data_IF_114172837758
#
_entry.id   IF_114172837758
#
_cell.length_a   1.000
_cell.length_b   1.000
_cell.length_c   1.000
_cell.angle_alpha   90.00
_cell.angle_beta   90.00
_cell.angle_gamma   90.00
#
_symmetry.space_group_name_H-M   'P 1'
#
loop_
_entity.id
_entity.type
_entity.pdbx_description
1 polymer ?
#
# COMPACT_ATOMS: atom_id res chain seq x y z
N UNK A 1 9.20 30.66 -7.47
CA UNK A 1 8.22 30.67 -6.24
C UNK A 1 7.46 31.31 -6.14
N UNK A 2 6.97 32.70 -7.19
CA UNK A 2 6.23 33.67 -6.62
C UNK A 2 4.89 32.94 -7.53
N UNK A 3 4.37 31.89 -8.04
CA UNK A 3 3.66 31.52 -8.26
C UNK A 3 2.70 30.66 -7.40
N UNK A 4 3.11 29.90 -6.66
CA UNK A 4 2.58 29.37 -5.82
C UNK A 4 2.00 29.54 -4.35
N UNK A 5 2.42 30.71 -4.01
CA UNK A 5 1.67 31.66 -2.88
C UNK A 5 0.07 31.48 -3.25
N UNK A 6 -0.03 32.43 -4.61
CA UNK A 6 -1.49 33.24 -5.08
C UNK A 6 -2.17 31.80 -5.18
N UNK A 7 -2.01 30.67 -5.80
CA UNK A 7 -2.34 29.41 -5.68
C UNK A 7 -2.85 28.72 -4.76
N UNK A 8 -1.92 28.87 -3.73
CA UNK A 8 -2.10 28.11 -2.41
C UNK A 8 -3.51 28.99 -1.56
N UNK A 9 -3.61 30.17 -1.85
CA UNK A 9 -4.79 31.40 -1.11
C UNK A 9 -5.60 31.26 -1.90
N UNK A 10 -5.84 31.06 -3.58
CA UNK A 10 -7.04 30.97 -4.01
C UNK A 10 -7.46 29.53 -3.62
N UNK A 11 -7.17 28.36 -3.74
CA UNK A 11 -7.50 26.95 -3.20
C UNK A 11 -8.25 27.46 -1.85
N UNK A 12 -7.85 27.91 -0.75
CA UNK A 12 -8.13 28.41 0.53
C UNK A 12 -9.17 28.74 0.40
N UNK A 13 -9.43 30.01 -0.50
CA UNK A 13 -10.87 30.61 -0.78
C UNK A 13 -11.60 30.24 -1.40
N UNK A 14 -11.17 28.96 -2.27
CA UNK A 14 -12.36 27.75 -3.25
C UNK A 14 -12.58 27.18 -2.00
N UNK A 15 -12.01 26.68 -1.28
CA UNK A 15 -12.29 25.38 0.36
C UNK A 15 -13.21 26.46 0.97
N UNK A 16 -12.94 27.51 1.82
CA UNK A 16 -14.05 28.39 2.18
C UNK A 16 -15.46 28.43 1.41
N UNK A 17 -15.14 29.26 0.37
CA UNK A 17 -16.33 29.49 -0.55
C UNK A 17 -17.73 27.82 -0.58
N UNK A 18 -16.69 26.75 -1.16
CA UNK A 18 -17.57 25.99 -1.17
C UNK A 18 -18.37 25.18 0.64
N UNK A 19 -17.37 25.61 1.31
CA UNK A 19 -18.21 25.60 2.65
C UNK A 19 -18.96 26.20 3.05
N UNK A 20 -19.21 27.40 2.36
CA UNK A 20 -20.10 28.85 2.60
C UNK A 20 -21.57 28.39 1.86
N UNK A 21 -21.12 28.00 0.46
CA UNK A 21 -22.30 27.73 -0.36
C UNK A 21 -22.66 26.43 -0.01
N UNK A 22 -22.41 25.60 0.75
CA UNK A 22 -23.04 23.98 1.16
C UNK A 22 -24.36 24.08 0.82
N UNK A 23 -25.08 23.39 0.63
CA UNK A 23 -26.91 23.13 0.61
C UNK A 23 -27.13 22.51 2.00
N UNK A 24 -28.29 23.44 2.52
CA UNK A 24 -28.71 22.60 3.96
C UNK A 24 -28.95 20.57 4.02
N UNK A 25 -28.84 20.03 3.04
CA UNK A 25 -28.67 18.94 2.66
C UNK A 25 -27.68 18.21 3.23
N UNK A 26 -26.54 18.82 3.11
CA UNK A 26 -25.23 18.65 3.35
C UNK A 26 -24.69 18.93 4.98
N UNK A 27 -25.48 20.36 5.80
CA UNK A 27 -25.51 20.51 6.61
C UNK A 27 -26.29 19.72 7.61
N UNK A 28 -27.58 18.94 7.40
CA UNK A 28 -28.15 18.16 7.67
C UNK A 28 -27.62 16.97 8.44
N UNK A 29 -26.79 16.15 6.84
CA UNK A 29 -25.66 15.15 6.77
C UNK A 29 -24.80 15.20 7.89
N UNK A 30 -24.62 16.05 7.65
CA UNK A 30 -23.29 16.27 9.00
C UNK A 30 -23.78 16.01 10.21
N UNK A 31 -24.98 16.76 10.70
CA UNK A 31 -25.38 16.53 11.99
C UNK A 31 -26.09 15.33 12.23
N UNK A 32 -26.12 14.23 11.54
CA UNK A 32 -26.42 12.82 11.44
C UNK A 32 -25.32 11.99 11.69
N UNK A 33 -24.02 12.87 11.79
CA UNK A 33 -22.80 12.36 12.15
C UNK A 33 -22.85 12.34 14.00
N UNK A 34 -23.23 13.13 14.29
CA UNK A 34 -23.23 13.67 15.65
C UNK A 34 -24.37 12.68 16.48
N UNK A 35 -25.17 11.69 15.58
CA UNK A 35 -26.37 10.58 15.99
C UNK A 35 -26.41 9.48 15.26
N UNK A 36 -24.98 9.41 15.14
CA UNK A 36 -24.58 7.68 14.16
C UNK A 36 -25.12 6.96 15.00
N UNK A 37 -25.33 6.41 16.08
CA UNK A 37 -26.32 5.60 17.37
C UNK A 37 -27.64 5.55 16.99
N UNK A 38 -27.93 6.51 15.89
CA UNK A 38 -29.69 6.32 15.47
C UNK A 38 -29.52 5.77 13.70
N UNK A 39 -28.14 5.58 13.35
CA UNK A 39 -28.38 5.15 11.96
C UNK A 39 -27.99 3.47 11.91
N UNK A 40 -29.13 3.06 12.00
CA UNK A 40 -28.87 1.55 11.61
C UNK A 40 -27.97 0.89 10.56
N UNK A 41 -27.39 1.93 9.64
CA UNK A 41 -26.52 1.02 8.41
C UNK A 41 -24.95 1.24 9.44
N UNK A 42 -24.85 2.35 10.01
CA UNK A 42 -23.68 2.69 10.42
C UNK A 42 -23.61 0.93 11.72
N UNK A 43 -24.61 1.58 12.86
CA UNK A 43 -24.47 0.60 14.26
C UNK A 43 -24.64 -1.50 13.19
N UNK A 44 -25.05 -1.83 12.59
CA UNK A 44 -25.02 -2.55 11.89
C UNK A 44 -24.00 -2.95 11.37
N UNK A 45 -23.10 -1.95 11.30
CA UNK A 45 -21.68 -2.30 10.87
C UNK A 45 -20.92 -2.47 11.67
N UNK A 46 -21.03 -1.45 12.76
CA UNK A 46 -20.58 -1.43 14.22
C UNK A 46 -20.61 -2.87 14.50
N UNK A 47 -21.96 -3.61 14.83
CA UNK A 47 -22.30 -5.10 14.93
C UNK A 47 -21.46 -6.25 14.30
N UNK A 48 -21.44 -5.76 12.85
CA UNK A 48 -20.03 -6.95 12.46
C UNK A 48 -18.46 -6.84 12.70
N UNK A 49 -18.26 -5.97 13.27
CA UNK A 49 -17.27 -5.26 13.37
C UNK A 49 -16.78 -6.05 14.81
N UNK A 50 -17.84 -6.25 15.93
CA UNK A 50 -17.72 -6.69 17.01
C UNK A 50 -18.02 -8.11 16.81
N UNK A 51 -18.62 -9.02 15.96
CA UNK A 51 -18.75 -10.19 15.69
C UNK A 51 -17.47 -10.56 15.15
N UNK A 52 -16.81 -10.14 14.06
CA UNK A 52 -15.90 -10.16 13.74
C UNK A 52 -14.63 -10.45 14.64
N UNK A 53 -14.24 -9.41 15.47
CA UNK A 53 -13.62 -9.09 16.74
C UNK A 53 -13.36 -10.06 17.68
N UNK A 54 -14.83 -10.46 17.83
CA UNK A 54 -15.18 -11.75 18.81
C UNK A 54 -14.91 -13.46 18.32
N UNK A 55 -14.74 -13.12 17.40
CA UNK A 55 -14.77 -14.51 16.49
C UNK A 55 -13.39 -14.64 16.62
N UNK A 56 -12.26 -13.23 15.87
CA UNK A 56 -11.78 -14.12 15.73
C UNK A 56 -10.46 -14.11 16.88
N UNK A 57 -10.78 -13.61 18.78
CA UNK A 57 -10.49 -13.95 19.72
C UNK A 57 -10.76 -15.63 20.10
N UNK A 58 -11.64 -16.06 19.64
CA UNK A 58 -11.82 -17.45 19.92
C UNK A 58 -11.29 -18.28 18.89
N UNK A 59 -11.25 -17.65 17.73
CA UNK A 59 -10.23 -18.46 16.49
C UNK A 59 -9.74 -17.90 15.68
N UNK A 60 -8.31 -17.88 16.21
CA UNK A 60 -7.20 -16.90 15.70
C UNK A 60 -7.22 -17.05 13.94
N UNK A 61 -7.45 -18.61 13.32
CA UNK A 61 -7.27 -18.59 12.54
C UNK A 61 -8.80 -17.54 11.61
N UNK A 62 -9.36 -17.32 12.12
CA UNK A 62 -10.98 -16.98 12.16
C UNK A 62 -12.10 -18.11 11.82
N UNK A 63 -13.12 -17.76 11.38
CA UNK A 63 -14.06 -18.44 10.74
C UNK A 63 -14.57 -19.05 9.14
N UNK A 64 -13.40 -18.51 8.37
CA UNK A 64 -13.32 -19.11 7.70
C UNK A 64 -13.77 -18.10 6.55
N UNK A 65 -13.99 -18.53 4.90
CA UNK A 65 -15.63 -17.54 4.21
C UNK A 65 -16.28 -17.39 4.22
N UNK A 66 -17.13 -16.82 4.13
CA UNK A 66 -18.57 -16.20 4.21
C UNK A 66 -19.10 -16.85 5.58
N UNK A 67 -18.36 -15.74 6.88
CA UNK A 67 -18.48 -15.49 8.19
C UNK A 67 -20.07 -14.85 8.67
N UNK A 68 -20.44 -13.74 7.82
CA UNK A 68 -21.96 -12.70 7.80
C UNK A 68 -23.17 -13.90 7.89
N UNK A 69 -23.23 -14.57 8.76
CA UNK A 69 -24.62 -16.14 8.76
C UNK A 69 -25.08 -16.04 10.14
N UNK A 70 -26.63 -16.00 10.38
CA UNK A 70 -26.96 -15.82 11.62
C UNK A 70 -26.48 -16.17 12.46
N UNK A 71 -25.61 -18.20 12.65
CA UNK A 71 -25.12 -18.67 13.29
C UNK A 71 -24.22 -18.28 14.59
N UNK A 72 -23.26 -17.36 13.56
CA UNK A 72 -22.12 -16.61 13.96
C UNK A 72 -22.38 -15.15 15.08
N UNK A 73 -23.44 -14.27 14.22
CA UNK A 73 -23.82 -13.32 15.00
C UNK A 73 -24.61 -13.91 16.10
N UNK A 74 -25.37 -14.79 16.50
CA UNK A 74 -25.58 -15.12 17.57
C UNK A 74 -24.92 -15.78 18.69
N UNK A 75 -23.94 -15.84 18.22
CA UNK A 75 -22.81 -16.29 19.41
C UNK A 75 -21.59 -15.30 19.43
N UNK A 76 -21.48 -13.90 18.32
CA UNK A 76 -20.49 -13.37 18.85
C UNK A 76 -20.66 -12.04 19.04
N UNK A 77 -22.15 -11.85 17.88
CA UNK A 77 -22.54 -10.04 17.71
C UNK A 77 -22.78 -9.74 18.79
N UNK A 78 -22.75 -8.28 19.63
CA UNK A 78 -24.16 -7.59 20.49
C UNK A 78 -25.13 -7.45 20.40
N UNK A 79 -25.72 -7.81 18.79
CA UNK A 79 -26.75 -7.77 18.55
C UNK A 79 -27.16 -8.94 17.46
N UNK A 80 -27.63 -10.35 17.78
CA UNK A 80 -27.61 -11.11 17.12
C UNK A 80 -28.45 -11.09 15.70
N UNK A 81 -29.41 -10.33 15.70
CA UNK A 81 -30.60 -10.04 15.02
C UNK A 81 -30.42 -9.40 13.85
N UNK A 82 -29.21 -8.69 13.76
CA UNK A 82 -28.81 -7.39 13.16
C UNK A 82 -27.69 -8.11 11.97
N UNK A 83 -28.31 -8.87 11.18
CA UNK A 83 -26.71 -9.48 10.26
C UNK A 83 -26.45 -8.54 9.09
N UNK A 84 -25.53 -7.70 9.57
CA UNK A 84 -24.67 -7.39 8.56
C UNK A 84 -22.97 -7.56 7.79
N UNK A 85 -22.47 -7.01 6.62
CA UNK A 85 -21.41 -7.21 6.19
C UNK A 85 -20.81 -6.09 7.19
N UNK A 86 -19.60 -6.56 7.43
CA UNK A 86 -18.58 -5.35 7.98
C UNK A 86 -18.28 -4.28 7.13
N UNK A 87 -18.31 -4.23 5.84
CA UNK A 87 -18.40 -2.99 5.02
C UNK A 87 -16.75 -2.40 5.24
N UNK A 88 -15.61 -3.14 5.79
CA UNK A 88 -14.52 -3.20 6.49
C UNK A 88 -13.75 -4.03 5.51
N UNK A 89 -12.25 -3.94 4.85
CA UNK A 89 -11.47 -4.89 4.85
C UNK A 89 -10.53 -5.75 5.57
N UNK A 90 -10.54 -4.60 6.76
CA UNK A 90 -9.97 -5.29 7.70
C UNK A 90 -10.63 -6.04 9.02
N UNK A 91 -11.76 -5.45 9.09
CA UNK A 91 -12.68 -6.56 9.80
C UNK A 91 -13.19 -7.54 8.72
N UNK A 92 -13.03 -7.70 7.37
CA UNK A 92 -13.66 -8.87 6.56
C UNK A 92 -12.44 -9.69 6.68
N UNK A 93 -11.21 -9.41 6.54
CA UNK A 93 -9.91 -9.91 6.87
C UNK A 93 -9.23 -10.69 8.58
N UNK A 94 -10.28 -9.85 9.04
CA UNK A 94 -9.88 -10.51 10.75
C UNK A 94 -10.61 -11.70 11.03
N UNK A 95 -11.90 -11.20 10.93
CA UNK A 95 -13.42 -12.59 10.89
C UNK A 95 -12.84 -13.64 9.99
N UNK A 96 -12.65 -13.87 8.84
CA UNK A 96 -12.41 -14.62 7.90
C UNK A 96 -11.31 -15.24 7.86
N UNK A 97 -10.07 -14.56 8.54
CA UNK A 97 -8.57 -15.66 8.41
C UNK A 97 -8.14 -15.52 9.98
N UNK A 98 -8.73 -14.37 11.05
CA UNK A 98 -8.19 -14.36 12.68
C UNK A 98 -7.13 -13.29 12.25
N UNK A 99 -6.54 -13.12 13.55
CA UNK A 99 -5.33 -12.15 13.74
C UNK A 99 -4.11 -12.33 13.08
N UNK A 100 -3.88 -13.82 12.68
CA UNK A 100 -2.45 -13.91 11.75
C UNK A 100 -3.25 -13.99 10.13
N UNK A 101 -4.16 -13.86 9.85
CA UNK A 101 -4.27 -13.69 8.36
C UNK A 101 -4.65 -11.70 7.77
N UNK A 102 -4.74 -11.47 9.55
CA UNK A 102 -4.91 -9.33 9.22
C UNK A 102 -3.50 -9.18 9.35
N UNK A 103 -2.75 -9.83 10.44
CA UNK A 103 -1.80 -9.38 10.56
C UNK A 103 -0.49 -9.64 8.97
N UNK A 104 -0.91 -10.56 8.22
CA UNK A 104 -0.33 -10.99 6.69
C UNK A 104 -0.90 -9.94 5.60
N UNK A 105 -2.07 -9.46 5.84
CA UNK A 105 -2.96 -8.89 5.10
C UNK A 105 -2.46 -7.24 5.14
N UNK A 106 -2.14 -6.80 6.26
CA UNK A 106 -1.09 -5.67 6.71
C UNK A 106 0.19 -5.37 6.61
N UNK A 107 1.00 -6.44 6.35
CA UNK A 107 2.01 -6.68 6.09
C UNK A 107 2.42 -6.82 5.05
N UNK A 108 1.45 -7.15 3.82
CA UNK A 108 1.30 -7.75 2.64
C UNK A 108 1.24 -5.44 1.79
N UNK A 109 0.55 -4.92 2.94
CA UNK A 109 0.22 -3.52 2.50
C UNK A 109 1.47 -3.18 2.63
N UNK A 110 2.47 -3.24 3.87
CA UNK A 110 3.62 -2.18 4.07
C UNK A 110 5.03 -2.83 3.05
N UNK A 111 4.29 -4.24 2.29
CA UNK A 111 5.71 -4.65 2.14
C UNK A 111 5.32 -3.83 0.16
N UNK A 112 4.08 -3.38 -0.05
CA UNK A 112 3.53 -3.46 -1.10
C UNK A 112 3.95 -1.42 -1.46
N UNK A 113 4.04 -1.01 -0.40
CA UNK A 113 4.92 0.55 -0.08
C UNK A 113 6.03 0.74 -0.17
N UNK A 114 6.88 -0.15 0.47
CA UNK A 114 8.09 -0.18 0.62
C UNK A 114 9.02 -0.79 -0.68
N UNK A 115 8.61 -1.63 -1.42
CA UNK A 115 8.66 -1.88 -2.82
C UNK A 115 8.22 -0.61 -3.81
N UNK A 116 7.30 -0.43 -3.87
CA UNK A 116 6.93 1.30 -4.62
C UNK A 116 8.10 2.40 -4.01
N UNK A 117 8.71 2.51 -3.11
CA UNK A 117 9.34 3.77 -2.66
C UNK A 117 11.24 3.16 -3.13
N UNK A 118 11.12 1.58 -3.12
CA UNK A 118 12.43 1.49 -3.61
C UNK A 118 12.49 1.72 -5.13
N UNK A 119 11.62 0.89 -5.57
CA UNK A 119 11.66 1.36 -7.24
C UNK A 119 11.56 2.85 -7.45
N UNK A 120 10.60 3.67 -6.65
CA UNK A 120 11.02 4.93 -7.14
C UNK A 120 12.16 5.79 -6.89
N UNK A 121 12.76 5.07 -5.57
CA UNK A 121 14.41 5.79 -5.69
C UNK A 121 15.53 5.24 -6.57
N UNK A 122 15.27 4.08 -6.97
CA UNK A 122 16.53 3.43 -8.31
C UNK A 122 15.96 4.16 -9.35
N UNK A 123 14.77 4.28 -9.86
CA UNK A 123 14.16 5.30 -10.94
C UNK A 123 14.80 6.74 -10.93
N UNK A 124 14.52 7.32 -9.74
CA UNK A 124 15.05 8.85 -10.20
C UNK A 124 15.88 9.06 -10.51
N UNK A 125 15.62 10.10 -10.89
CA UNK A 125 17.01 11.08 -11.19
C UNK A 125 17.50 10.94 -12.79
N UNK A 126 17.26 9.72 -13.49
CA UNK A 126 17.52 8.83 -14.90
C UNK A 126 16.19 9.38 -15.72
N UNK A 127 16.20 10.37 -16.60
CA UNK A 127 15.52 10.70 -17.59
C UNK A 127 14.73 9.43 -17.96
N UNK A 128 15.31 8.67 -18.48
CA UNK A 128 14.92 7.34 -19.16
C UNK A 128 14.10 6.51 -18.62
N UNK A 129 14.20 6.58 -17.05
CA UNK A 129 12.82 5.90 -16.54
C UNK A 129 11.56 6.74 -15.46
N UNK A 130 11.55 8.15 -16.28
CA UNK A 130 10.80 9.16 -15.12
C UNK A 130 9.33 7.96 -15.08
N UNK A 131 8.84 7.25 -16.23
CA UNK A 131 8.02 6.61 -16.19
C UNK A 131 7.60 6.08 -15.42
N UNK A 132 9.06 5.09 -15.16
CA UNK A 132 8.86 4.45 -13.72
C UNK A 132 8.67 4.78 -12.31
N UNK A 133 9.55 6.20 -12.17
CA UNK A 133 9.52 6.72 -11.03
C UNK A 133 8.00 7.26 -11.03
N UNK A 134 7.41 7.79 -11.67
CA UNK A 134 5.92 7.93 -11.98
C UNK A 134 5.11 7.09 -11.51
N UNK A 135 5.07 6.03 -12.44
CA UNK A 135 4.00 5.02 -11.77
C UNK A 135 4.21 4.64 -10.10
N UNK A 136 5.77 4.51 -9.75
CA UNK A 136 5.66 4.15 -8.45
C UNK A 136 5.13 5.34 -7.40
N UNK A 137 5.11 6.24 -7.56
CA UNK A 137 4.72 7.49 -7.06
C UNK A 137 2.98 7.30 -6.90
N UNK A 138 2.25 7.25 -8.23
CA UNK A 138 0.94 6.73 -8.29
C UNK A 138 0.34 5.47 -7.69
N UNK A 139 1.03 4.78 -7.99
CA UNK A 139 0.86 2.87 -7.12
C UNK A 139 0.83 3.51 -5.69
N UNK A 140 1.80 4.08 -4.74
CA UNK A 140 1.72 4.83 -3.70
C UNK A 140 0.34 5.46 -3.26
N UNK A 141 -0.07 6.49 -4.02
CA UNK A 141 -1.52 6.93 -3.93
C UNK A 141 -2.66 6.14 -3.93
N UNK A 142 -2.47 5.30 -4.72
CA UNK A 142 -3.37 4.12 -4.59
C UNK A 142 -3.58 3.03 -3.32
N UNK A 143 -2.32 2.89 -3.22
CA UNK A 143 -2.23 1.96 -1.48
C UNK A 143 -2.59 3.10 -0.66
N UNK A 144 -2.98 4.08 -0.20
CA UNK A 144 -3.22 4.80 0.42
C UNK A 144 -4.55 4.72 0.21
N UNK A 145 -5.16 5.12 -1.45
CA UNK A 145 -6.61 5.37 -1.15
C UNK A 145 -7.07 4.20 -1.39
N UNK A 146 -6.53 2.90 -1.68
CA UNK A 146 -7.15 1.82 -1.30
C UNK A 146 -7.54 1.40 0.29
N UNK A 147 -6.02 1.86 1.11
CA UNK A 147 -6.28 1.07 2.55
C UNK A 147 -7.32 2.69 3.28
N UNK A 148 -7.33 3.49 3.15
CA UNK A 148 -8.48 4.27 3.60
C UNK A 148 -10.26 3.83 3.05
N UNK A 149 -10.01 4.17 1.65
CA UNK A 149 -11.44 3.62 1.34
C UNK A 149 -11.60 2.30 1.45
N UNK A 150 -11.13 1.47 1.57
CA UNK A 150 -11.30 -0.04 2.23
C UNK A 150 -11.48 -0.32 3.46
N UNK A 151 -11.26 0.40 4.09
CA UNK A 151 -11.66 0.84 5.74
C UNK A 151 -13.42 0.74 5.98
N UNK A 152 -14.04 1.68 4.83
CA UNK A 152 -15.43 1.25 4.47
C UNK A 152 -15.71 0.51 3.85
N UNK A 153 -15.59 -0.64 3.10
CA UNK A 153 -15.90 -1.18 1.85
C UNK A 153 -15.69 -2.49 1.99
N UNK A 154 -16.19 -3.81 0.95
CA UNK A 154 -16.01 -4.81 1.23
C UNK A 154 -15.37 -5.34 0.27
N UNK A 155 -13.68 -5.14 0.21
CA UNK A 155 -13.61 -5.37 -0.42
C UNK A 155 -11.80 -5.61 -0.72
N UNK A 156 -12.09 -6.38 0.18
CA UNK A 156 -10.47 -7.42 1.01
C UNK A 156 -9.63 -8.12 -0.16
N UNK A 157 -10.56 -8.76 -1.18
CA UNK A 157 -10.47 -9.42 -2.31
C UNK A 157 -10.25 -8.69 -3.23
N UNK A 158 -10.11 -7.40 -3.46
CA UNK A 158 -10.01 -6.66 -4.23
C UNK A 158 -8.99 -6.96 -5.62
N UNK A 159 -8.60 -6.94 -6.73
CA UNK A 159 -7.32 -7.61 -7.70
C UNK A 159 -6.42 -6.12 -7.80
N UNK A 160 -6.76 -5.18 -7.34
CA UNK A 160 -5.95 -4.48 -7.82
C UNK A 160 -4.38 -4.13 -6.97
N UNK A 161 -4.82 -3.90 -5.68
CA UNK A 161 -3.36 -3.95 -4.71
C UNK A 161 -2.52 -5.24 -4.98
N UNK A 162 -3.13 -6.23 -5.67
CA UNK A 162 -2.04 -7.47 -5.60
C UNK A 162 -1.51 -7.05 -7.31
N UNK A 163 -2.11 -6.49 -8.35
CA UNK A 163 -1.69 -6.30 -9.63
C UNK A 163 -0.74 -5.37 -9.23
N UNK A 164 -1.02 -4.25 -8.75
CA UNK A 164 0.17 -3.50 -8.48
C UNK A 164 1.75 -3.63 -7.51
N UNK A 165 1.51 -4.07 -6.87
CA UNK A 165 2.72 -5.07 -6.14
C UNK A 165 2.91 -5.76 -7.46
N UNK A 166 2.86 -7.07 -7.53
CA UNK A 166 3.34 -7.89 -8.95
C UNK A 166 4.29 -6.78 -10.31
N UNK A 167 3.40 -6.00 -10.68
CA UNK A 167 3.41 -4.71 -11.22
C UNK A 167 5.19 -3.63 -10.89
N UNK A 168 5.11 -3.93 -9.88
CA UNK A 168 6.07 -3.13 -9.16
C UNK A 168 7.39 -3.84 -8.81
N UNK A 169 7.11 -5.27 -8.78
CA UNK A 169 7.86 -6.69 -7.89
C UNK A 169 8.78 -6.66 -9.99
N UNK A 170 8.24 -7.01 -10.88
CA UNK A 170 8.57 -7.20 -12.16
C UNK A 170 9.46 -5.90 -13.01
N UNK A 171 8.96 -4.66 -12.00
CA UNK A 171 9.67 -3.24 -12.33
C UNK A 171 11.31 -3.44 -11.87
N UNK A 172 11.02 -3.49 -10.29
CA UNK A 172 12.21 -3.66 -9.51
C UNK A 172 13.12 -5.07 -10.06
N UNK A 173 12.83 -6.26 -10.50
CA UNK A 173 13.54 -7.04 -10.76
C UNK A 173 14.39 -6.33 -12.70
N UNK A 174 13.27 -5.66 -13.16
CA UNK A 174 13.88 -5.34 -14.31
C UNK A 174 14.65 -4.10 -14.21
N UNK A 175 14.61 -3.28 -13.28
CA UNK A 175 15.66 -2.16 -12.58
C UNK A 175 17.22 -3.37 -12.12
N UNK A 176 17.29 -4.40 -11.69
CA UNK A 176 18.52 -4.77 -11.21
C UNK A 176 19.13 -5.23 -12.86
N UNK A 177 18.27 -5.95 -13.06
CA UNK A 177 18.88 -6.69 -14.56
C UNK A 177 19.80 -4.98 -15.46
N UNK A 178 18.76 -4.12 -15.50
CA UNK A 178 19.38 -3.13 -16.28
C UNK A 178 20.57 -2.39 -15.93
N UNK A 179 20.65 -2.38 -14.48
CA UNK A 179 21.74 -1.48 -13.55
C UNK A 179 22.90 -2.61 -14.05
N UNK A 180 22.68 -3.89 -13.88
CA UNK A 180 23.86 -4.86 -13.63
C UNK A 180 24.58 -5.39 -15.30
N UNK A 181 23.68 -5.19 -16.46
CA UNK A 181 24.00 -4.75 -17.63
C UNK A 181 25.23 -3.20 -17.81
N UNK A 182 24.78 -2.33 -16.95
CA UNK A 182 25.33 -0.96 -17.59
C UNK A 182 26.54 -0.61 -16.73
N UNK A 183 26.53 -1.75 -15.40
CA UNK A 183 28.48 -1.55 -15.03
C UNK A 183 28.91 -2.31 -15.95
N UNK A 184 29.97 -1.79 -16.44
CA UNK A 184 31.33 -2.35 -17.28
C UNK A 184 31.88 -2.72 -16.48
N UNK A 185 32.09 -3.82 -16.30
CA UNK A 185 33.12 -5.04 -15.80
C UNK A 185 34.52 -3.98 -15.23
N UNK A 186 34.08 -3.36 -14.53
CA UNK A 186 35.12 -2.25 -14.01
C UNK A 186 35.74 -3.20 -12.97
N UNK A 187 36.96 -3.94 -12.82
CA UNK A 187 37.36 -4.58 -11.45
C UNK A 187 38.21 -5.94 -11.82
N UNK A 188 38.02 -6.58 -13.05
CA UNK A 188 38.58 -7.43 -13.77
C UNK A 188 40.43 -6.24 -14.04
N UNK A 189 41.13 -6.15 -12.96
CA UNK A 189 42.45 -6.10 -13.49
C UNK A 189 42.79 -7.66 -14.00
N UNK A 190 43.11 -7.26 -15.20
CA UNK A 190 44.15 -8.56 -15.94
C UNK A 190 45.61 -8.30 -15.10
N UNK A 191 46.30 -9.63 -13.90
CA UNK A 191 47.18 -9.71 -13.42
C UNK A 191 48.36 -8.84 -14.26
N UNK A 192 49.06 -7.89 -13.93
CA UNK A 192 50.12 -7.12 -15.01
C UNK A 192 51.06 -8.34 -15.43
N UNK A 193 51.00 -8.88 -16.75
CA UNK A 193 52.04 -9.45 -17.26
C UNK A 193 53.37 -8.97 -17.00
N UNK A 194 54.04 -9.27 -15.67
CA UNK A 194 55.22 -8.92 -15.37
C UNK A 194 56.82 -9.68 -16.44
N UNK A 195 56.47 -8.74 -17.50
CA UNK A 195 57.39 -8.92 -18.42
C UNK A 195 58.69 -8.83 -17.88
N UNK A 196 59.64 -10.14 -17.53
CA UNK A 196 60.75 -10.15 -17.17
C UNK A 196 62.01 -9.96 -18.37
N UNK A 197 62.17 -8.39 -18.58
CA UNK A 197 63.41 -8.05 -19.10
C UNK A 197 64.38 -8.49 -18.55
N UNK A 198 65.05 -9.88 -19.25
CA UNK A 198 66.56 -10.10 -19.10
C UNK A 198 67.12 -8.74 -19.46
N UNK A 199 68.39 -8.65 -18.42
CA UNK A 199 69.32 -7.59 -18.40
C UNK A 199 70.42 -8.40 -19.40
N UNK A 200 71.13 -8.05 -20.06
CA UNK A 200 72.03 -8.47 -20.55
C UNK A 200 73.58 -8.61 -19.98
N UNK A 201 73.72 -9.60 -19.87
CA UNK A 201 75.21 -9.81 -18.83
C UNK A 201 76.21 -9.40 -19.14
N UNK A 202 76.92 -8.59 -18.60
CA UNK A 202 78.02 -7.85 -19.41
C UNK A 202 79.63 -9.27 -19.69
N UNK A 203 79.64 -8.91 -20.97
CA UNK A 203 80.77 -9.53 -21.27
C UNK A 203 82.13 -9.67 -21.07
N UNK A 204 82.69 -10.64 -20.29
CA UNK A 204 84.13 -10.44 -19.83
C UNK A 204 84.87 -10.42 -21.36
N UNK A 205 85.69 -9.40 -20.86
CA UNK A 205 86.96 -9.11 -22.07
C UNK A 205 88.40 -9.31 -21.88
N UNK A 206 88.54 -10.58 -22.77
CA UNK A 206 90.44 -10.15 -21.73
C UNK A 206 90.87 -9.11 -22.39
#
# INVERSE_FOLDING_TARGET
SDRELPLGILLVFAGFAILAFMPDSWHNRMDTIKTYDQDASAMGRINAWWMAFNLATDHWLGGGFAIYKGSLFARYAPNPEDIHAAHSIYFQVLGEHGFIGLALYLLFGVFSWRLASTVHKRANGNPDLDWITRFALMAKVSIIGFAVGGAFLSLAYFDLPYYLTVTLLAMYRWLDLHQASVVPARGRAMPAMRVRRKLPQPGGGR
#
